data_IF_137655738530
#
_entry.id   IF_137655738530
#
_cell.length_a   1.000
_cell.length_b   1.000
_cell.length_c   1.000
_cell.angle_alpha   90.00
_cell.angle_beta   90.00
_cell.angle_gamma   90.00
#
_symmetry.space_group_name_H-M   'P 1'
#
loop_
_entity.id
_entity.type
_entity.pdbx_description
1 polymer ?
#
# COMPACT_ATOMS: atom_id res chain seq x y z
N UNK A 1 85.86 -92.77 -91.31
CA UNK A 1 84.94 -92.85 -90.10
C UNK A 1 85.95 -92.02 -89.05
N UNK A 2 87.09 -91.97 -88.92
CA UNK A 2 87.45 -90.94 -88.13
C UNK A 2 87.52 -89.66 -88.41
N UNK A 3 87.15 -89.08 -89.53
CA UNK A 3 86.70 -87.59 -89.44
C UNK A 3 85.40 -87.28 -89.14
N UNK A 4 84.51 -88.10 -88.56
CA UNK A 4 83.17 -88.03 -88.35
C UNK A 4 83.49 -87.85 -86.74
N UNK A 5 84.12 -88.70 -86.12
CA UNK A 5 83.83 -88.66 -84.85
C UNK A 5 85.21 -87.06 -84.78
N UNK A 6 86.06 -86.93 -84.84
CA UNK A 6 86.41 -85.59 -85.01
C UNK A 6 85.68 -84.45 -84.86
N UNK A 7 84.75 -84.31 -86.12
CA UNK A 7 83.68 -83.06 -86.03
C UNK A 7 82.87 -83.04 -84.83
N UNK A 8 82.38 -84.62 -84.75
CA UNK A 8 81.33 -84.91 -83.21
C UNK A 8 82.08 -84.56 -82.22
N UNK A 9 83.76 -84.81 -81.83
CA UNK A 9 84.16 -84.32 -80.39
C UNK A 9 84.08 -82.69 -80.50
N UNK A 10 84.74 -81.85 -81.56
CA UNK A 10 84.59 -80.85 -81.87
C UNK A 10 83.44 -79.96 -81.70
N UNK A 11 82.47 -80.77 -81.58
CA UNK A 11 80.95 -80.23 -81.56
C UNK A 11 80.37 -80.47 -80.16
N UNK A 12 81.05 -81.53 -79.86
CA UNK A 12 80.63 -81.49 -77.96
C UNK A 12 81.83 -80.59 -77.65
N UNK A 13 82.63 -80.08 -77.85
CA UNK A 13 83.49 -79.13 -76.99
C UNK A 13 82.79 -77.84 -77.12
N UNK A 14 82.11 -77.38 -78.27
CA UNK A 14 81.51 -76.18 -78.53
C UNK A 14 80.15 -76.01 -77.79
N UNK A 15 79.73 -77.14 -77.73
CA UNK A 15 78.22 -77.40 -76.68
C UNK A 15 78.69 -77.45 -75.16
N UNK A 16 79.64 -78.02 -75.07
CA UNK A 16 80.28 -78.23 -73.37
C UNK A 16 80.65 -76.31 -73.46
N UNK A 17 81.07 -75.05 -74.27
CA UNK A 17 81.78 -74.26 -74.16
C UNK A 17 79.85 -73.40 -73.61
N UNK A 18 79.09 -73.38 -75.17
CA UNK A 18 77.89 -73.40 -74.82
C UNK A 18 76.98 -73.25 -73.55
N UNK A 19 77.08 -74.46 -72.73
CA UNK A 19 76.47 -74.68 -72.04
C UNK A 19 77.01 -74.08 -71.06
N UNK A 20 78.78 -73.80 -70.92
CA UNK A 20 79.78 -73.03 -69.68
C UNK A 20 79.55 -71.71 -69.99
N UNK A 21 78.95 -71.02 -70.42
CA UNK A 21 78.86 -69.57 -71.11
C UNK A 21 77.34 -68.98 -70.58
N UNK A 22 76.14 -70.20 -71.23
CA UNK A 22 75.00 -70.28 -70.58
C UNK A 22 74.99 -70.20 -68.78
N UNK A 23 75.69 -71.66 -68.02
CA UNK A 23 75.63 -71.21 -66.78
C UNK A 23 76.03 -70.11 -66.42
N UNK A 24 77.22 -68.99 -66.97
CA UNK A 24 78.43 -68.04 -66.20
C UNK A 24 77.25 -67.02 -66.76
N UNK A 25 76.28 -67.03 -67.68
CA UNK A 25 75.45 -66.39 -67.95
C UNK A 25 74.08 -65.80 -67.00
N UNK A 26 73.63 -67.11 -66.77
CA UNK A 26 72.79 -67.09 -65.84
C UNK A 26 73.46 -67.16 -64.70
N UNK A 27 74.17 -67.49 -64.19
CA UNK A 27 74.88 -66.97 -62.65
C UNK A 27 75.49 -65.30 -62.78
N UNK A 28 75.65 -65.14 -63.52
CA UNK A 28 76.36 -63.39 -64.19
C UNK A 28 74.03 -63.13 -63.45
N UNK A 29 73.48 -62.81 -64.57
CA UNK A 29 71.87 -62.72 -63.94
C UNK A 29 71.65 -62.80 -62.84
N UNK A 30 71.46 -64.00 -62.46
CA UNK A 30 70.98 -63.87 -61.04
C UNK A 30 72.11 -63.05 -59.96
N UNK A 31 73.69 -63.08 -60.33
CA UNK A 31 74.00 -62.17 -59.39
C UNK A 31 73.59 -60.88 -59.55
N UNK A 32 73.28 -60.58 -60.63
CA UNK A 32 73.03 -58.71 -60.89
C UNK A 32 71.33 -58.46 -60.27
N UNK A 33 70.56 -59.48 -60.37
CA UNK A 33 69.05 -59.34 -59.72
C UNK A 33 68.86 -59.41 -58.42
N UNK A 34 70.16 -60.02 -58.11
CA UNK A 34 70.77 -59.75 -56.31
C UNK A 34 70.94 -58.50 -56.01
N UNK A 35 71.45 -58.12 -56.78
CA UNK A 35 72.66 -56.79 -56.56
C UNK A 35 71.44 -55.77 -56.64
N UNK A 36 70.74 -55.95 -57.63
CA UNK A 36 69.57 -55.07 -58.34
C UNK A 36 68.56 -54.87 -57.27
N UNK A 37 67.87 -56.32 -56.56
CA UNK A 37 67.12 -56.43 -55.48
C UNK A 37 67.41 -55.95 -54.43
N UNK A 38 68.28 -56.18 -54.00
CA UNK A 38 69.33 -55.57 -52.35
C UNK A 38 69.85 -54.13 -52.49
N UNK A 39 70.08 -53.31 -53.64
CA UNK A 39 69.43 -51.69 -54.12
C UNK A 39 68.35 -51.43 -54.14
N UNK A 40 67.23 -52.06 -54.52
CA UNK A 40 66.00 -51.26 -54.75
C UNK A 40 65.73 -51.46 -53.33
N UNK A 41 65.77 -52.67 -52.93
CA UNK A 41 65.37 -52.56 -50.97
C UNK A 41 65.90 -51.43 -49.89
N UNK A 42 67.05 -51.36 -50.37
CA UNK A 42 67.94 -50.87 -49.49
C UNK A 42 67.39 -48.85 -49.75
N UNK A 43 67.03 -48.57 -51.11
CA UNK A 43 66.36 -47.45 -51.50
C UNK A 43 65.23 -47.39 -50.82
N UNK A 44 64.06 -48.49 -51.40
CA UNK A 44 62.88 -48.45 -50.57
C UNK A 44 62.64 -48.06 -49.18
N UNK A 45 63.72 -49.16 -48.28
CA UNK A 45 64.04 -49.05 -46.74
C UNK A 45 64.59 -47.29 -46.66
N UNK A 46 65.27 -46.55 -47.49
CA UNK A 46 65.67 -45.06 -47.07
C UNK A 46 64.45 -44.25 -47.59
N UNK A 47 63.94 -44.17 -47.92
CA UNK A 47 62.64 -43.33 -49.03
C UNK A 47 61.89 -43.62 -47.39
N UNK A 48 61.17 -44.70 -47.06
CA UNK A 48 60.33 -45.13 -46.18
C UNK A 48 60.91 -44.64 -44.90
N UNK A 49 62.28 -44.57 -44.39
CA UNK A 49 62.85 -44.14 -43.19
C UNK A 49 62.66 -42.45 -43.24
N UNK A 50 62.78 -41.61 -44.59
CA UNK A 50 62.25 -40.31 -44.41
C UNK A 50 61.49 -39.77 -44.44
N UNK A 51 60.41 -40.86 -45.43
CA UNK A 51 59.12 -40.46 -44.68
C UNK A 51 58.17 -40.53 -43.04
N UNK A 52 58.97 -41.78 -42.27
CA UNK A 52 58.30 -41.72 -41.40
C UNK A 52 59.47 -40.52 -40.00
N UNK A 53 60.51 -40.00 -40.42
CA UNK A 53 60.84 -38.83 -39.87
C UNK A 53 60.25 -37.72 -40.30
N UNK A 54 59.82 -37.52 -41.62
CA UNK A 54 59.12 -35.93 -42.09
C UNK A 54 57.55 -36.56 -41.17
N UNK A 55 56.80 -37.73 -40.69
CA UNK A 55 55.41 -38.14 -40.08
C UNK A 55 55.96 -37.25 -38.46
N UNK A 56 57.15 -37.54 -38.31
CA UNK A 56 57.41 -37.26 -36.69
C UNK A 56 57.49 -36.12 -36.75
N UNK A 57 58.32 -35.34 -37.80
CA UNK A 57 58.34 -34.00 -37.29
C UNK A 57 56.72 -32.93 -37.52
N UNK A 58 56.38 -33.49 -38.92
CA UNK A 58 54.77 -33.02 -38.26
C UNK A 58 53.94 -33.12 -37.22
N UNK A 59 53.90 -34.62 -36.87
CA UNK A 59 53.36 -34.62 -35.64
C UNK A 59 53.29 -34.02 -34.81
N UNK A 60 55.10 -33.72 -34.33
CA UNK A 60 55.25 -32.36 -33.62
C UNK A 60 55.17 -31.38 -33.67
N UNK A 61 55.07 -30.89 -34.90
CA UNK A 61 54.69 -29.20 -35.22
C UNK A 61 53.07 -29.25 -35.15
N UNK A 62 52.07 -30.55 -35.60
CA UNK A 62 50.79 -30.38 -35.01
C UNK A 62 50.73 -30.27 -33.70
N UNK A 63 51.33 -30.78 -33.03
CA UNK A 63 51.43 -30.95 -31.56
C UNK A 63 51.14 -30.04 -30.88
N UNK A 64 52.14 -29.10 -30.87
CA UNK A 64 52.74 -27.61 -30.53
C UNK A 64 51.62 -26.71 -31.20
N UNK A 65 51.50 -26.54 -32.46
CA UNK A 65 50.07 -25.73 -32.73
C UNK A 65 48.63 -26.17 -31.92
N UNK A 66 48.41 -27.53 -31.55
CA UNK A 66 47.14 -27.68 -30.95
C UNK A 66 47.21 -27.10 -29.54
N UNK A 67 48.57 -27.60 -29.46
CA UNK A 67 48.65 -26.62 -27.92
C UNK A 67 48.89 -25.22 -27.96
N UNK A 68 49.21 -24.34 -28.82
CA UNK A 68 49.08 -22.72 -29.07
C UNK A 68 47.55 -22.53 -29.23
N UNK A 69 46.82 -23.28 -29.86
CA UNK A 69 45.53 -22.82 -30.27
C UNK A 69 44.35 -23.00 -29.37
N UNK A 70 44.71 -24.55 -28.40
CA UNK A 70 44.41 -24.49 -26.39
C UNK A 70 44.57 -23.08 -26.03
N UNK A 71 45.47 -22.70 -25.88
CA UNK A 71 46.31 -21.68 -24.92
C UNK A 71 45.57 -20.46 -25.46
N UNK A 72 45.28 -20.02 -26.54
CA UNK A 72 44.84 -18.78 -27.62
C UNK A 72 43.16 -18.96 -26.77
N UNK A 73 42.95 -19.94 -27.05
CA UNK A 73 41.62 -20.09 -27.07
C UNK A 73 41.14 -20.49 -25.37
N UNK A 74 41.75 -20.45 -24.31
CA UNK A 74 42.26 -20.45 -22.60
C UNK A 74 41.36 -18.86 -22.26
N UNK A 75 42.43 -18.03 -23.58
CA UNK A 75 42.74 -16.37 -22.71
C UNK A 75 41.71 -15.86 -23.09
N UNK A 76 40.97 -16.34 -24.42
CA UNK A 76 39.58 -15.85 -25.47
C UNK A 76 38.26 -15.82 -24.01
N UNK A 77 38.74 -17.16 -23.29
CA UNK A 77 37.50 -17.65 -22.57
C UNK A 77 37.45 -17.22 -21.12
N UNK A 78 38.66 -16.31 -21.09
CA UNK A 78 38.90 -16.06 -19.92
C UNK A 78 38.55 -14.45 -19.44
N UNK A 79 39.10 -14.17 -20.67
CA UNK A 79 38.82 -12.31 -21.47
C UNK A 79 37.27 -12.36 -21.46
N UNK A 80 36.56 -13.26 -21.94
CA UNK A 80 35.29 -13.21 -22.32
C UNK A 80 34.38 -12.61 -20.42
N UNK A 81 34.79 -13.92 -20.01
CA UNK A 81 34.63 -14.12 -18.33
C UNK A 81 34.39 -12.76 -17.19
N UNK A 82 35.86 -12.33 -18.14
CA UNK A 82 36.19 -10.76 -16.88
C UNK A 82 34.91 -9.51 -17.38
N UNK A 83 35.49 -9.85 -18.90
CA UNK A 83 34.02 -8.47 -19.61
C UNK A 83 32.67 -8.80 -18.38
N UNK A 84 32.34 -10.29 -18.86
CA UNK A 84 30.90 -10.71 -18.12
C UNK A 84 31.09 -9.82 -16.81
N UNK A 85 32.03 -10.23 -15.93
CA UNK A 85 32.38 -10.19 -14.62
C UNK A 85 31.97 -8.38 -14.49
N UNK A 86 32.79 -8.02 -15.59
CA UNK A 86 32.69 -6.01 -15.39
C UNK A 86 31.15 -5.26 -15.59
N UNK A 87 30.87 -6.32 -16.68
CA UNK A 87 29.45 -5.64 -17.16
C UNK A 87 28.08 -6.06 -16.13
N UNK A 88 28.38 -7.23 -15.19
CA UNK A 88 27.58 -7.27 -14.18
C UNK A 88 27.85 -6.65 -13.04
N UNK A 89 29.30 -6.22 -12.65
CA UNK A 89 29.68 -5.29 -11.79
C UNK A 89 28.86 -3.91 -12.23
N UNK A 90 28.57 -3.41 -13.18
CA UNK A 90 28.25 -2.09 -13.92
C UNK A 90 27.14 -2.18 -13.85
N UNK A 91 26.18 -2.66 -14.02
CA UNK A 91 24.78 -3.47 -13.93
C UNK A 91 24.44 -3.15 -12.70
N UNK A 92 24.82 -3.65 -11.18
CA UNK A 92 24.87 -4.02 -10.29
C UNK A 92 24.53 -2.37 -9.74
N UNK A 93 26.03 -1.52 -9.82
CA UNK A 93 26.38 -0.12 -9.60
C UNK A 93 25.15 0.74 -9.94
N UNK A 94 24.53 0.92 -11.27
CA UNK A 94 23.74 1.24 -11.72
C UNK A 94 22.03 1.29 -10.98
N UNK A 95 22.20 -0.48 -10.53
CA UNK A 95 21.19 -0.14 -9.49
C UNK A 95 21.06 -0.28 -8.34
N UNK A 96 22.32 0.04 -7.75
CA UNK A 96 22.04 0.38 -6.45
C UNK A 96 22.19 1.87 -6.42
N UNK A 97 22.89 2.24 -7.81
CA UNK A 97 22.68 4.37 -7.61
C UNK A 97 21.00 4.19 -8.10
N UNK A 98 20.17 3.28 -8.74
CA UNK A 98 18.62 3.70 -8.70
C UNK A 98 17.93 3.63 -7.93
N UNK A 99 18.35 2.52 -7.00
CA UNK A 99 17.56 2.64 -5.52
C UNK A 99 17.60 3.14 -4.50
N UNK A 100 19.12 3.92 -4.30
CA UNK A 100 19.80 5.20 -3.23
C UNK A 100 19.04 6.51 -3.65
N UNK A 101 18.29 6.99 -5.35
CA UNK A 101 17.58 8.32 -5.47
C UNK A 101 16.68 7.44 -5.11
N UNK A 102 15.54 6.44 -5.53
CA UNK A 102 14.15 6.22 -5.60
C UNK A 102 14.57 6.85 -3.82
N UNK A 103 14.74 5.63 -2.93
CA UNK A 103 14.88 5.68 -0.99
C UNK A 103 15.03 7.65 -1.28
N UNK A 104 16.20 8.03 -1.80
CA UNK A 104 16.02 9.51 -1.19
C UNK A 104 15.05 10.38 -1.64
N UNK A 105 14.42 10.31 -2.69
CA UNK A 105 13.61 10.96 -3.64
C UNK A 105 12.11 10.65 -2.39
N UNK A 106 11.82 9.23 -2.31
CA UNK A 106 10.83 9.36 -0.96
C UNK A 106 10.91 9.60 0.29
N UNK A 107 12.18 9.47 0.52
CA UNK A 107 12.45 9.99 1.97
C UNK A 107 12.34 11.19 2.34
N UNK A 108 12.91 12.06 1.25
CA UNK A 108 12.59 13.60 1.12
C UNK A 108 11.17 13.99 1.05
N UNK A 109 9.94 13.19 0.21
CA UNK A 109 8.87 13.11 0.17
C UNK A 109 7.98 13.48 1.58
N UNK A 110 8.48 12.48 1.98
CA UNK A 110 8.06 11.42 3.84
C UNK A 110 7.99 12.53 4.45
N UNK A 111 9.52 13.72 4.67
CA UNK A 111 10.08 14.55 5.47
C UNK A 111 9.24 15.88 5.36
N UNK A 112 9.22 16.26 3.82
CA UNK A 112 8.55 17.32 3.49
C UNK A 112 6.98 17.42 3.86
N UNK A 113 5.83 16.09 3.96
CA UNK A 113 4.82 16.03 4.18
C UNK A 113 4.96 15.84 6.20
N UNK A 114 5.79 15.84 6.70
CA UNK A 114 5.70 15.75 8.18
C UNK A 114 5.85 17.12 8.24
N UNK A 115 6.67 18.02 7.76
CA UNK A 115 7.34 19.42 8.13
C UNK A 115 5.60 20.23 7.79
N UNK A 116 4.95 19.98 6.77
CA UNK A 116 3.86 20.54 6.14
C UNK A 116 2.85 20.52 7.25
N UNK A 117 2.47 19.01 7.54
CA UNK A 117 1.74 19.08 8.45
C UNK A 117 2.09 19.62 9.97
N UNK A 118 3.15 19.18 10.14
CA UNK A 118 3.56 20.17 11.54
C UNK A 118 3.55 21.46 11.76
N UNK A 119 3.94 21.89 10.58
CA UNK A 119 3.50 23.45 9.94
C UNK A 119 2.02 24.14 10.25
N UNK A 120 0.79 23.08 9.78
CA UNK A 120 -0.26 22.89 9.71
C UNK A 120 -1.08 23.10 10.90
N UNK A 121 -0.33 21.95 11.91
CA UNK A 121 -0.85 21.71 13.07
C UNK A 121 -0.53 22.80 14.46
N UNK A 122 0.52 23.49 13.54
CA UNK A 122 1.35 24.92 14.67
C UNK A 122 0.19 26.04 14.44
N UNK A 123 -0.08 26.10 13.14
CA UNK A 123 -1.02 27.21 13.06
C UNK A 123 -2.25 26.90 13.20
N UNK A 124 -3.07 25.90 13.39
CA UNK A 124 -3.89 25.73 13.82
C UNK A 124 -4.63 26.01 15.44
N UNK A 125 -3.09 25.37 15.81
CA UNK A 125 -3.23 25.81 17.48
C UNK A 125 -2.73 27.72 17.88
N UNK A 126 -2.12 28.19 16.82
CA UNK A 126 -1.90 29.56 17.16
C UNK A 126 -3.31 30.48 16.85
N UNK A 127 -4.30 30.06 15.88
CA UNK A 127 -5.45 30.30 15.21
C UNK A 127 -6.35 30.69 16.62
N UNK A 128 -6.42 29.37 17.23
CA UNK A 128 -6.83 28.81 18.02
C UNK A 128 -6.92 29.40 19.48
N UNK A 129 -5.52 29.53 19.92
CA UNK A 129 -5.32 30.39 21.26
C UNK A 129 -5.24 32.03 20.98
N UNK A 130 -5.45 32.23 19.36
CA UNK A 130 -5.88 33.65 19.49
C UNK A 130 -6.67 33.98 19.71
N UNK A 131 -7.98 33.14 19.34
CA UNK A 131 -9.27 33.22 19.03
C UNK A 131 -9.85 33.40 20.77
N UNK A 132 -8.84 32.63 21.31
CA UNK A 132 -9.20 32.20 23.21
C UNK A 132 -8.91 33.40 23.61
N UNK A 133 -7.83 34.03 23.48
CA UNK A 133 -7.12 35.36 24.06
C UNK A 133 -7.99 36.14 23.62
N UNK A 134 -8.51 36.52 22.44
CA UNK A 134 -9.80 37.86 22.19
C UNK A 134 -10.78 37.48 23.06
N UNK A 135 -11.52 36.24 23.04
CA UNK A 135 -12.46 36.04 23.64
C UNK A 135 -12.13 36.16 25.21
N UNK A 136 -11.15 35.88 25.92
CA UNK A 136 -10.83 35.96 27.09
C UNK A 136 -10.80 37.75 27.60
N UNK A 137 -9.91 38.57 26.50
CA UNK A 137 -10.04 39.92 26.56
C UNK A 137 -11.06 40.51 26.90
N UNK A 138 -12.05 40.23 25.81
CA UNK A 138 -13.67 41.15 25.36
C UNK A 138 -14.65 40.41 26.85
N UNK A 139 -13.96 39.61 27.10
CA UNK A 139 -14.72 39.07 28.47
C UNK A 139 -14.32 39.82 29.46
N UNK A 140 -12.71 40.27 29.97
CA UNK A 140 -12.77 41.15 30.88
C UNK A 140 -13.14 42.28 30.90
N UNK A 141 -13.13 42.92 29.73
CA UNK A 141 -13.38 44.40 28.78
C UNK A 141 -14.76 44.23 29.51
N UNK A 142 -15.78 43.50 29.60
CA UNK A 142 -17.23 43.44 29.18
C UNK A 142 -17.78 43.54 31.13
N UNK A 143 -16.53 42.97 31.94
CA UNK A 143 -16.43 42.43 33.55
C UNK A 143 -16.32 43.78 33.77
N UNK A 144 -14.83 44.48 33.61
CA UNK A 144 -14.60 45.63 34.06
C UNK A 144 -15.49 46.74 33.37
N UNK A 145 -16.18 46.83 32.73
CA UNK A 145 -17.60 47.78 32.17
C UNK A 145 -18.27 47.21 33.10
N UNK A 146 -18.66 46.26 33.27
CA UNK A 146 -20.29 45.79 34.37
C UNK A 146 -19.71 46.35 35.61
N UNK A 147 -18.67 46.05 36.40
CA UNK A 147 -18.09 46.51 37.19
C UNK A 147 -18.17 48.22 37.38
N UNK A 148 -17.54 48.39 36.52
CA UNK A 148 -17.92 50.35 36.48
C UNK A 148 -19.32 50.60 36.82
N UNK A 149 -20.00 49.89 36.32
CA UNK A 149 -21.39 50.24 36.21
C UNK A 149 -22.07 50.22 37.61
N UNK A 150 -22.15 49.37 37.94
CA UNK A 150 -22.44 48.74 39.61
C UNK A 150 -21.66 49.61 40.22
N UNK A 151 -20.26 49.85 40.45
CA UNK A 151 -19.72 50.59 41.16
C UNK A 151 -20.57 52.57 41.37
N UNK A 152 -20.34 52.76 39.78
CA UNK A 152 -21.60 54.11 39.94
C UNK A 152 -22.86 54.01 40.37
N UNK A 153 -23.56 53.29 40.26
CA UNK A 153 -24.69 52.75 40.74
C UNK A 153 -24.86 53.43 42.09
N UNK A 154 -24.25 52.23 42.86
CA UNK A 154 -24.14 52.47 44.35
C UNK A 154 -23.25 54.03 44.78
N UNK A 155 -22.67 54.28 44.05
CA UNK A 155 -22.20 55.87 44.70
C UNK A 155 -23.32 56.85 44.23
N UNK A 156 -24.13 56.81 43.37
CA UNK A 156 -25.21 57.48 43.03
C UNK A 156 -26.18 57.62 44.20
N UNK A 157 -26.42 56.46 44.91
CA UNK A 157 -27.74 56.11 45.55
C UNK A 157 -26.67 56.55 47.22
N UNK A 158 -25.17 56.43 47.06
CA UNK A 158 -24.82 56.98 48.11
C UNK A 158 -24.67 58.68 48.53
N UNK A 159 -24.62 59.31 46.97
CA UNK A 159 -25.01 60.92 46.83
C UNK A 159 -26.25 60.94 47.30
N UNK A 160 -27.35 60.24 46.76
CA UNK A 160 -28.75 61.15 46.67
C UNK A 160 -29.42 60.73 48.39
N UNK A 161 -28.94 59.41 49.01
CA UNK A 161 -28.54 59.19 50.62
C UNK A 161 -28.10 61.01 51.37
N UNK A 162 -26.68 60.70 51.14
CA UNK A 162 -26.27 62.05 51.80
C UNK A 162 -26.97 63.13 51.25
N UNK A 163 -27.74 63.65 50.38
CA UNK A 163 -27.97 64.21 49.93
C UNK A 163 -29.57 64.34 50.21
N UNK A 164 -30.00 63.09 50.83
CA UNK A 164 -31.66 63.32 51.60
C UNK A 164 -30.97 63.39 53.05
N UNK A 165 -29.98 62.80 53.47
CA UNK A 165 -29.90 63.19 54.93
C UNK A 165 -29.57 64.51 55.35
N UNK A 166 -28.53 65.25 54.45
CA UNK A 166 -28.41 66.59 54.47
C UNK A 166 -29.66 67.50 54.94
N UNK A 167 -30.63 66.95 53.46
CA UNK A 167 -31.88 68.24 53.66
C UNK A 167 -32.67 67.72 54.80
N UNK A 168 -32.69 66.56 55.17
CA UNK A 168 -33.56 66.47 56.71
C UNK A 168 -32.75 66.70 57.65
N UNK A 169 -31.56 66.98 58.10
CA UNK A 169 -30.72 67.92 58.66
C UNK A 169 -31.02 69.33 58.44
N UNK A 170 -31.10 69.72 57.33
CA UNK A 170 -31.72 71.28 57.23
C UNK A 170 -32.99 71.64 57.98
N UNK A 171 -34.46 70.28 57.12
CA UNK A 171 -35.43 70.30 57.86
C UNK A 171 -35.45 70.21 59.26
N UNK A 172 -34.50 69.81 60.26
CA UNK A 172 -34.62 69.09 61.54
C UNK A 172 -34.12 71.04 62.31
N UNK A 173 -33.14 71.11 61.63
CA UNK A 173 -32.73 72.46 61.93
C UNK A 173 -34.03 73.84 62.29
N UNK A 174 -34.91 73.90 61.04
CA UNK A 174 -35.85 74.84 60.60
C UNK A 174 -36.80 73.95 61.73
N UNK A 175 -37.15 73.01 61.89
CA UNK A 175 -38.34 72.64 62.90
C UNK A 175 -37.77 72.82 64.15
N UNK A 176 -36.77 73.11 64.75
CA UNK A 176 -36.16 73.46 65.95
C UNK A 176 -36.32 74.96 66.03
N UNK A 177 -36.03 75.79 65.33
CA UNK A 177 -35.99 77.28 64.96
C UNK A 177 -37.39 77.35 65.54
N UNK A 178 -38.65 76.38 64.10
CA UNK A 178 -39.96 76.80 64.78
C UNK A 178 -40.67 76.31 66.17
N UNK A 179 -40.33 75.40 66.61
CA UNK A 179 -40.52 74.40 67.82
C UNK A 179 -40.17 75.31 68.81
N UNK A 180 -39.07 76.40 68.77
CA UNK A 180 -38.30 77.39 69.94
C UNK A 180 -39.66 78.82 69.91
N UNK A 181 -39.91 78.97 68.52
CA UNK A 181 -41.07 80.25 67.82
C UNK A 181 -42.23 79.70 69.06
N UNK A 182 -42.97 78.30 68.38
CA UNK A 182 -43.64 78.14 68.83
C UNK A 182 -44.09 77.63 70.48
N UNK A 183 -42.97 77.28 71.04
CA UNK A 183 -42.47 76.72 72.78
C UNK A 183 -42.84 78.10 73.41
N UNK A 184 -42.42 80.03 72.97
CA UNK A 184 -42.90 81.12 72.82
C UNK A 184 -44.30 81.27 72.63
N UNK A 185 -44.58 81.13 72.10
CA UNK A 185 -46.00 81.42 71.31
C UNK A 185 -47.27 80.52 72.34
N UNK A 186 -46.67 79.12 72.94
CA UNK A 186 -47.62 78.27 73.65
C UNK A 186 -47.13 78.70 74.85
N UNK A 187 -46.51 79.91 75.35
CA UNK A 187 -46.31 80.14 76.87
C UNK A 187 -47.76 81.40 76.60
N UNK A 188 -47.72 81.68 75.73
CA UNK A 188 -48.74 83.10 75.80
C UNK A 188 -50.27 82.67 75.27
N UNK A 189 -50.38 81.72 74.51
CA UNK A 189 -51.43 80.72 74.18
C UNK A 189 -52.12 79.84 75.75
N UNK A 190 -51.16 79.32 76.23
CA UNK A 190 -51.56 78.40 77.71
C UNK A 190 -52.67 79.86 79.03
N UNK A 191 -52.28 80.59 78.51
CA UNK A 191 -53.38 81.80 79.33
C UNK A 191 -55.16 81.86 78.93
N UNK A 192 -54.89 81.35 77.88
CA UNK A 192 -56.32 81.62 76.61
C UNK A 192 -56.97 80.42 76.27
N UNK A 193 -55.93 79.07 76.27
CA UNK A 193 -56.82 77.46 76.05
C UNK A 193 -56.91 76.74 77.20
N UNK A 194 -57.39 77.75 78.46
CA UNK A 194 -58.41 76.79 79.21
C UNK A 194 -59.35 76.15 79.26
N UNK A 195 -60.25 76.61 78.13
CA UNK A 195 -61.75 76.82 78.00
C UNK A 195 -62.42 75.47 76.69
N UNK A 196 -61.69 75.56 75.80
CA UNK A 196 -62.12 74.45 74.60
C UNK A 196 -60.83 74.05 73.53
N UNK A 197 -60.43 72.74 74.44
CA UNK A 197 -60.02 72.05 73.25
C UNK A 197 -59.57 70.56 73.61
N UNK A 198 -60.68 69.61 74.31
CA UNK A 198 -60.27 68.34 74.72
C UNK A 198 -61.05 67.25 74.02
N UNK A 199 -61.90 67.48 73.29
CA UNK A 199 -62.69 66.69 72.21
C UNK A 199 -62.43 66.68 70.61
N UNK A 200 -61.69 67.11 69.99
CA UNK A 200 -61.50 67.04 68.85
C UNK A 200 -60.36 66.24 68.19
N UNK A 201 -59.08 65.99 69.16
CA UNK A 201 -57.94 65.16 68.75
C UNK A 201 -57.90 64.44 68.20
N UNK A 202 -58.98 63.48 68.89
CA UNK A 202 -59.07 62.06 69.04
C UNK A 202 -59.25 61.04 67.87
N UNK A 203 -60.49 61.92 67.41
CA UNK A 203 -60.80 61.14 66.14
C UNK A 203 -60.27 61.32 65.12
N UNK A 204 -59.30 62.74 64.71
CA UNK A 204 -58.13 62.40 63.42
C UNK A 204 -57.44 61.87 63.26
N UNK A 205 -56.60 60.95 64.35
CA UNK A 205 -55.37 60.23 64.33
C UNK A 205 -55.88 58.55 64.17
N UNK A 206 -57.29 58.66 64.65
CA UNK A 206 -57.90 57.30 63.67
C UNK A 206 -58.66 57.62 62.13
N UNK A 207 -58.60 57.82 61.92
CA UNK A 207 -58.84 58.68 60.12
C UNK A 207 -57.58 58.33 59.52
N UNK A 208 -56.32 58.75 59.89
CA UNK A 208 -55.04 58.98 59.48
C UNK A 208 -54.58 57.38 59.35
N UNK A 209 -54.72 56.99 60.76
CA UNK A 209 -54.42 55.21 60.85
C UNK A 209 -54.57 54.10 59.38
N UNK A 210 -56.23 54.78 59.75
CA UNK A 210 -57.05 54.03 58.51
C UNK A 210 -56.69 54.07 57.58
N UNK A 211 -56.85 55.21 56.94
CA UNK A 211 -55.82 55.37 55.55
C UNK A 211 -54.42 55.20 55.16
N UNK A 212 -53.42 54.74 56.29
CA UNK A 212 -52.43 54.12 55.92
C UNK A 212 -52.57 52.81 56.03
N UNK A 213 -53.33 52.28 56.37
CA UNK A 213 -53.64 50.46 56.30
C UNK A 213 -54.27 50.50 54.86
N UNK A 214 -55.27 51.76 54.47
CA UNK A 214 -56.01 50.77 52.78
C UNK A 214 -54.77 51.35 51.89
N UNK A 215 -53.98 51.83 51.96
CA UNK A 215 -53.08 52.48 51.14
C UNK A 215 -51.82 51.20 50.96
N UNK A 216 -51.41 50.18 52.22
CA UNK A 216 -50.58 48.86 52.80
C UNK A 216 -51.44 48.00 51.59
N UNK A 217 -52.80 47.86 51.91
CA UNK A 217 -53.08 46.96 51.51
C UNK A 217 -53.45 47.16 49.85
N UNK A 218 -53.54 48.03 49.32
CA UNK A 218 -53.71 48.15 47.81
C UNK A 218 -51.91 48.21 47.41
N UNK A 219 -51.51 48.40 48.10
CA UNK A 219 -49.71 47.65 47.17
C UNK A 219 -49.66 46.42 47.64
N UNK A 220 -49.87 45.93 48.60
CA UNK A 220 -49.97 44.39 48.45
C UNK A 220 -50.74 43.49 47.72
N UNK A 221 -52.01 43.80 47.46
CA UNK A 221 -52.78 43.90 46.34
C UNK A 221 -52.16 43.89 45.19
N UNK A 222 -51.79 45.00 44.48
CA UNK A 222 -50.67 45.17 43.96
C UNK A 222 -49.76 44.15 43.12
N UNK A 223 -48.97 44.04 44.86
CA UNK A 223 -47.62 42.91 44.67
C UNK A 223 -47.91 41.07 44.23
N UNK A 224 -49.01 41.10 44.82
CA UNK A 224 -49.97 40.03 44.60
C UNK A 224 -49.93 39.73 43.43
N UNK A 225 -50.76 40.41 42.12
CA UNK A 225 -51.09 40.20 41.04
C UNK A 225 -49.92 40.38 40.52
N UNK A 226 -48.95 40.90 40.82
CA UNK A 226 -47.38 40.62 39.83
C UNK A 226 -46.89 39.57 40.21
N UNK A 227 -46.48 38.64 41.34
CA UNK A 227 -46.06 37.39 41.57
C UNK A 227 -47.43 35.89 41.14
N UNK A 228 -48.48 36.49 40.88
CA UNK A 228 -49.43 35.91 40.11
C UNK A 228 -48.78 35.90 38.49
N UNK A 229 -48.82 36.43 38.30
CA UNK A 229 -48.44 36.80 36.69
C UNK A 229 -47.04 36.23 36.32
N UNK A 230 -45.99 36.57 37.28
CA UNK A 230 -44.69 36.27 37.27
C UNK A 230 -44.75 34.15 36.90
N UNK A 231 -45.68 33.95 38.05
CA UNK A 231 -45.68 32.55 38.26
C UNK A 231 -46.35 31.82 37.01
N UNK A 232 -47.32 32.44 36.22
CA UNK A 232 -48.01 31.95 35.33
C UNK A 232 -46.88 31.82 34.39
N UNK A 233 -46.41 32.77 33.80
CA UNK A 233 -45.01 33.18 32.87
C UNK A 233 -44.28 31.43 33.23
N UNK A 234 -43.47 31.55 34.50
CA UNK A 234 -42.53 30.03 34.99
C UNK A 234 -43.41 28.86 34.86
N UNK A 235 -44.24 28.97 35.19
CA UNK A 235 -45.42 27.67 35.04
C UNK A 235 -45.24 27.12 33.14
N UNK A 236 -45.54 28.29 32.27
CA UNK A 236 -45.73 27.91 31.03
C UNK A 236 -44.26 27.94 30.69
N UNK A 237 -43.22 28.36 30.64
CA UNK A 237 -41.75 27.73 30.55
C UNK A 237 -41.83 26.61 31.01
N UNK A 238 -41.88 25.74 32.28
CA UNK A 238 -41.69 24.46 33.29
C UNK A 238 -42.54 23.33 31.83
N UNK A 239 -43.65 23.84 31.71
CA UNK A 239 -44.27 22.33 30.41
C UNK A 239 -43.58 22.72 29.34
N UNK A 240 -43.22 24.13 28.55
CA UNK A 240 -42.57 23.57 27.10
C UNK A 240 -41.27 23.12 27.46
N UNK A 241 -40.26 23.43 28.53
CA UNK A 241 -39.34 22.96 28.89
C UNK A 241 -39.65 21.38 29.28
N UNK A 242 -40.39 20.58 29.91
CA UNK A 242 -40.50 19.11 30.46
C UNK A 242 -40.96 18.77 29.15
N UNK A 243 -41.88 19.41 28.28
CA UNK A 243 -42.28 18.81 26.38
C UNK A 243 -40.83 18.30 25.81
N UNK A 244 -40.02 19.44 25.73
CA UNK A 244 -38.71 19.54 25.04
C UNK A 244 -38.31 18.26 25.23
N UNK A 245 -37.77 18.13 26.64
CA UNK A 245 -36.85 16.85 27.77
C UNK A 245 -37.53 15.59 26.76
N UNK A 246 -38.96 15.46 27.23
CA UNK A 246 -39.48 14.16 26.94
C UNK A 246 -39.16 13.98 25.22
N UNK A 247 -39.44 14.81 24.37
CA UNK A 247 -38.98 14.88 22.79
C UNK A 247 -37.20 14.54 22.93
N UNK A 248 -36.47 15.02 23.65
CA UNK A 248 -35.06 14.63 23.69
C UNK A 248 -34.77 13.93 23.86
N UNK A 249 -35.54 12.86 25.17
CA UNK A 249 -35.25 11.62 26.12
C UNK A 249 -35.41 10.34 24.37
N UNK A 250 -36.94 10.72 24.11
CA UNK A 250 -37.42 10.03 22.78
C UNK A 250 -36.60 10.03 21.62
N UNK A 251 -35.87 10.87 21.23
CA UNK A 251 -34.69 11.08 20.35
C UNK A 251 -33.18 10.10 20.64
N UNK A 252 -33.50 10.81 21.96
CA UNK A 252 -31.69 9.82 22.46
C UNK A 252 -32.19 8.24 22.41
N UNK A 253 -33.28 7.60 22.97
CA UNK A 253 -33.50 6.26 23.24
C UNK A 253 -33.42 5.94 21.55
N UNK A 254 -33.94 6.32 20.43
CA UNK A 254 -34.24 5.90 19.20
C UNK A 254 -32.35 5.70 18.64
N UNK A 255 -31.31 6.97 18.80
CA UNK A 255 -29.88 7.36 18.35
C UNK A 255 -29.47 5.87 19.16
N UNK A 256 -29.67 5.31 20.57
CA UNK A 256 -28.72 4.53 21.09
C UNK A 256 -29.37 3.10 20.48
N UNK A 257 -30.65 3.22 20.41
CA UNK A 257 -31.01 1.78 19.45
C UNK A 257 -30.29 1.56 18.08
N UNK A 258 -30.49 2.72 17.31
CA UNK A 258 -29.75 2.19 16.19
C UNK A 258 -28.22 2.29 15.85
N UNK A 259 -27.49 2.66 17.24
CA UNK A 259 -26.53 2.46 17.48
C UNK A 259 -25.64 0.63 17.58
N UNK A 260 -27.01 0.81 18.72
CA UNK A 260 -27.03 -0.75 19.15
C UNK A 260 -27.08 -1.83 18.11
N UNK A 261 -28.27 -1.69 17.00
CA UNK A 261 -27.87 -2.36 16.43
C UNK A 261 -26.78 -2.27 15.01
N UNK A 262 -26.45 -1.34 15.00
CA UNK A 262 -25.23 -1.15 14.11
C UNK A 262 -23.67 -1.95 14.43
N UNK A 263 -24.13 -2.26 15.49
CA UNK A 263 -22.66 -2.50 16.45
C UNK A 263 -22.80 -4.01 16.45
N UNK A 264 -23.87 -4.44 16.22
CA UNK A 264 -24.79 -5.72 16.33
C UNK A 264 -24.88 -6.47 14.83
N UNK A 265 -24.90 -5.68 14.28
CA UNK A 265 -24.99 -6.05 12.41
C UNK A 265 -23.58 -5.82 12.03
N UNK A 266 -22.67 -5.37 13.17
CA UNK A 266 -21.20 -5.54 12.38
C UNK A 266 -20.50 -6.75 13.07
N UNK A 267 -20.85 -6.69 14.16
CA UNK A 267 -20.11 -7.88 14.76
C UNK A 267 -20.42 -9.43 13.71
N UNK A 268 -22.13 -9.86 13.85
CA UNK A 268 -22.55 -10.48 12.97
C UNK A 268 -21.40 -10.49 11.59
N UNK A 269 -21.33 -9.13 10.98
CA UNK A 269 -20.88 -9.76 9.32
C UNK A 269 -19.12 -9.90 9.80
N UNK A 270 -18.43 -9.45 10.49
CA UNK A 270 -17.37 -9.76 11.00
C UNK A 270 -17.14 -11.56 11.87
N UNK A 271 -18.51 -11.79 12.16
CA UNK A 271 -18.09 -13.15 12.27
C UNK A 271 -18.51 -14.60 11.26
N UNK A 272 -19.36 -13.79 9.99
CA UNK A 272 -19.81 -14.03 8.99
C UNK A 272 -18.64 -14.99 7.88
N UNK A 273 -17.87 -13.19 7.74
CA UNK A 273 -16.52 -12.92 6.97
C UNK A 273 -15.28 -14.17 7.58
N UNK A 274 -15.09 -14.43 8.85
CA UNK A 274 -14.13 -15.24 9.23
C UNK A 274 -14.93 -16.52 8.98
N UNK A 275 -16.07 -17.09 9.49
CA UNK A 275 -16.51 -18.45 9.35
C UNK A 275 -16.03 -18.68 7.53
N UNK A 276 -16.66 -17.80 6.90
CA UNK A 276 -16.37 -18.40 5.31
C UNK A 276 -14.85 -18.54 5.16
N UNK A 277 -14.12 -17.58 5.46
CA UNK A 277 -12.68 -17.72 5.27
C UNK A 277 -12.42 -18.77 5.89
N UNK A 278 -12.71 -18.80 6.68
CA UNK A 278 -12.06 -20.17 7.69
C UNK A 278 -12.51 -21.81 7.34
N UNK A 279 -14.00 -21.43 7.16
CA UNK A 279 -14.16 -22.81 5.77
C UNK A 279 -13.38 -22.79 4.54
N UNK A 280 -13.58 -21.69 3.86
CA UNK A 280 -12.42 -21.82 2.73
C UNK A 280 -10.96 -22.12 2.79
N UNK A 281 -10.32 -21.82 3.72
CA UNK A 281 -8.96 -22.40 4.39
C UNK A 281 -8.79 -24.21 5.14
N UNK A 282 -9.79 -24.34 5.29
CA UNK A 282 -9.57 -25.62 5.85
C UNK A 282 -10.39 -26.76 4.68
N UNK A 283 -10.97 -25.94 3.89
CA UNK A 283 -11.36 -26.61 2.48
C UNK A 283 -10.01 -27.17 1.95
N UNK A 284 -9.14 -25.84 1.61
CA UNK A 284 -7.80 -25.76 1.19
C UNK A 284 -7.10 -26.68 1.43
N UNK A 285 -6.98 -26.56 3.10
CA UNK A 285 -6.24 -27.61 3.92
C UNK A 285 -6.37 -28.79 3.55
N UNK A 286 -7.33 -29.30 3.53
CA UNK A 286 -7.92 -31.03 2.90
C UNK A 286 -7.41 -30.97 1.94
N UNK A 287 -8.14 -30.31 0.85
CA UNK A 287 -7.79 -30.41 -0.87
C UNK A 287 -5.65 -30.52 -0.81
N UNK A 288 -5.13 -29.92 -0.03
CA UNK A 288 -4.07 -29.99 0.15
C UNK A 288 -3.24 -30.85 0.60
N UNK A 289 -3.54 -31.14 1.34
CA UNK A 289 -3.35 -33.05 2.63
C UNK A 289 -4.03 -33.84 1.78
N UNK A 290 -4.83 -33.95 0.85
CA UNK A 290 -5.16 -34.98 -0.03
C UNK A 290 -4.10 -35.12 -1.40
N UNK A 291 -3.42 -34.34 -1.64
CA UNK A 291 -2.82 -33.97 -3.02
C UNK A 291 -1.61 -34.53 -2.51
N UNK A 292 -1.02 -34.11 -1.12
CA UNK A 292 0.12 -34.62 -0.66
C UNK A 292 0.04 -36.05 -0.31
N UNK A 293 -0.95 -36.96 0.32
CA UNK A 293 -0.96 -38.32 0.18
C UNK A 293 -0.82 -38.88 -0.99
N UNK A 294 -1.59 -38.02 -2.19
CA UNK A 294 -1.29 -38.93 -3.50
C UNK A 294 0.11 -38.54 -4.19
N UNK A 295 0.67 -37.70 -4.16
CA UNK A 295 2.13 -37.57 -4.50
C UNK A 295 3.03 -38.55 -3.66
N UNK A 296 2.78 -38.86 -2.41
CA UNK A 296 3.56 -39.26 -1.46
C UNK A 296 3.48 -41.59 -2.00
N UNK A 297 2.25 -41.33 -2.30
CA UNK A 297 1.69 -42.99 -2.99
C UNK A 297 2.53 -43.00 -4.29
N UNK A 298 2.48 -41.81 -4.84
CA UNK A 298 3.11 -42.06 -6.27
C UNK A 298 4.65 -42.17 -6.16
N UNK A 299 5.31 -41.46 -5.24
CA UNK A 299 6.44 -41.66 -4.93
C UNK A 299 7.40 -42.56 -4.26
N UNK A 300 6.40 -43.26 -3.27
CA UNK A 300 6.40 -44.86 -3.38
C UNK A 300 6.40 -45.46 -4.37
N UNK A 301 5.22 -46.01 -4.83
CA UNK A 301 5.17 -46.46 -6.29
C UNK A 301 6.01 -46.67 -7.39
N UNK A 302 6.79 -45.00 -7.78
CA UNK A 302 7.43 -44.76 -8.47
C UNK A 302 9.23 -45.38 -8.14
N UNK A 303 9.57 -45.61 -6.71
CA UNK A 303 10.87 -45.83 -5.75
C UNK A 303 10.49 -47.44 -6.08
N UNK A 304 9.49 -48.16 -5.80
CA UNK A 304 9.25 -49.42 -6.06
C UNK A 304 9.65 -50.46 -7.31
N UNK A 305 8.99 -49.46 -8.36
CA UNK A 305 9.07 -49.24 -9.91
C UNK A 305 10.67 -49.83 -10.30
N UNK A 306 11.15 -48.18 -10.08
CA UNK A 306 13.19 -47.80 -9.95
C UNK A 306 13.60 -49.28 -9.26
N UNK A 307 12.87 -49.64 -7.86
CA UNK A 307 14.02 -50.89 -7.62
C UNK A 307 13.93 -52.43 -8.39
N UNK A 308 12.41 -52.60 -8.73
CA UNK A 308 12.09 -53.67 -9.47
C UNK A 308 12.89 -54.00 -10.53
N UNK A 309 13.45 -52.88 -11.16
CA UNK A 309 13.52 -52.77 -12.62
C UNK A 309 15.04 -52.85 -13.04
N UNK A 310 16.29 -52.85 -12.06
CA UNK A 310 17.63 -52.43 -12.28
C UNK A 310 18.18 -51.86 -13.65
N UNK A 311 17.85 -50.84 -14.04
CA UNK A 311 18.05 -49.94 -14.91
C UNK A 311 18.92 -49.13 -14.24
N UNK A 312 19.71 -48.96 -15.41
CA UNK A 312 20.98 -48.29 -15.31
C UNK A 312 20.83 -46.54 -14.84
N UNK A 313 21.22 -46.20 -13.46
CA UNK A 313 20.62 -45.16 -12.81
C UNK A 313 20.99 -43.67 -13.61
N UNK A 314 22.39 -43.58 -14.32
CA UNK A 314 22.71 -42.69 -15.28
C UNK A 314 21.29 -42.66 -16.85
N UNK A 315 20.97 -43.52 -17.16
CA UNK A 315 20.43 -43.05 -18.46
C UNK A 315 19.08 -42.96 -17.63
N UNK A 316 18.49 -43.52 -16.48
CA UNK A 316 17.30 -43.21 -16.30
C UNK A 316 17.11 -41.57 -15.50
N UNK A 317 18.07 -41.17 -15.10
CA UNK A 317 18.23 -39.86 -15.08
C UNK A 317 17.86 -38.71 -15.96
N UNK A 318 18.67 -39.10 -16.90
CA UNK A 318 18.78 -38.10 -18.14
C UNK A 318 17.42 -38.48 -18.90
N UNK A 319 17.02 -39.59 -19.26
CA UNK A 319 15.26 -39.73 -19.64
C UNK A 319 14.26 -38.98 -18.62
N UNK A 320 14.52 -38.83 -17.50
CA UNK A 320 13.74 -38.32 -16.25
C UNK A 320 13.55 -36.99 -16.62
N UNK A 321 15.05 -36.08 -16.74
CA UNK A 321 15.58 -34.79 -17.04
C UNK A 321 14.98 -34.20 -17.95
N UNK A 322 15.00 -35.05 -19.33
CA UNK A 322 14.32 -34.28 -20.40
C UNK A 322 13.01 -34.69 -20.70
N UNK A 323 12.09 -35.83 -19.99
CA UNK A 323 10.50 -35.40 -19.58
C UNK A 323 10.45 -34.38 -19.15
N UNK A 324 11.06 -34.28 -17.80
CA UNK A 324 10.95 -32.60 -17.47
C UNK A 324 10.83 -31.65 -17.38
N UNK A 325 11.58 -31.66 -18.98
CA UNK A 325 12.03 -30.54 -19.85
C UNK A 325 10.76 -30.05 -20.97
N UNK A 326 10.27 -31.24 -21.19
CA UNK A 326 9.79 -31.47 -22.21
C UNK A 326 8.18 -30.60 -20.95
N UNK A 327 8.05 -31.25 -20.30
CA UNK A 327 6.63 -31.23 -19.39
C UNK A 327 6.56 -29.58 -18.75
N UNK A 328 8.03 -28.92 -18.28
CA UNK A 328 7.89 -27.77 -17.86
C UNK A 328 7.59 -26.85 -19.40
N UNK A 329 8.19 -27.20 -20.21
CA UNK A 329 8.14 -26.31 -21.68
C UNK A 329 6.90 -26.25 -22.21
N UNK A 330 5.91 -27.78 -22.28
CA UNK A 330 4.85 -28.06 -22.81
C UNK A 330 3.51 -26.64 -21.56
N UNK A 331 4.07 -26.68 -20.21
CA UNK A 331 3.55 -26.24 -18.95
C UNK A 331 3.53 -24.24 -19.22
N UNK A 332 4.85 -23.65 -19.59
CA UNK A 332 4.93 -22.84 -20.25
C UNK A 332 3.73 -22.17 -21.19
N UNK A 333 4.27 -23.21 -22.05
CA UNK A 333 3.45 -22.84 -23.54
C UNK A 333 1.88 -22.43 -23.14
N UNK A 334 0.99 -23.65 -22.14
CA UNK A 334 -0.41 -23.49 -21.86
C UNK A 334 -0.50 -22.55 -20.96
N UNK A 335 -0.06 -21.80 -19.87
CA UNK A 335 0.19 -20.41 -19.66
C UNK A 335 0.33 -19.40 -20.59
N UNK A 336 1.13 -19.69 -21.40
CA UNK A 336 1.19 -18.17 -22.73
C UNK A 336 0.11 -18.56 -23.48
N UNK A 337 -0.45 -19.51 -23.92
CA UNK A 337 -1.93 -19.69 -24.72
C UNK A 337 -2.89 -19.54 -23.70
N UNK A 338 -2.79 -19.39 -22.70
CA UNK A 338 -4.20 -18.87 -21.66
C UNK A 338 -4.10 -17.15 -21.56
N UNK A 339 -2.68 -17.21 -21.20
CA UNK A 339 -2.93 -15.49 -21.29
C UNK A 339 -3.27 -14.88 -22.33
N UNK A 340 -2.52 -15.32 -23.61
CA UNK A 340 -2.95 -14.68 -24.91
C UNK A 340 -4.52 -14.74 -25.14
N UNK A 341 -5.24 -15.66 -25.24
CA UNK A 341 -6.21 -16.01 -25.25
C UNK A 341 -7.17 -15.09 -24.56
N UNK A 342 -6.92 -14.81 -22.73
CA UNK A 342 -7.27 -13.40 -22.13
C UNK A 342 -7.00 -12.32 -22.54
N UNK A 343 -5.82 -12.36 -23.13
CA UNK A 343 -5.60 -11.01 -23.80
C UNK A 343 -6.27 -10.92 -24.94
N UNK A 344 -6.48 -11.66 -26.12
CA UNK A 344 -7.70 -11.37 -27.13
C UNK A 344 -8.93 -11.17 -26.82
N UNK A 345 -9.70 -11.71 -25.83
CA UNK A 345 -10.92 -11.78 -25.00
C UNK A 345 -10.95 -10.33 -25.01
N UNK A 346 -10.08 -9.95 -24.03
CA UNK A 346 -10.10 -8.34 -23.65
C UNK A 346 -10.48 -7.54 -24.51
N UNK A 347 -9.32 -7.71 -25.59
CA UNK A 347 -9.34 -6.59 -26.45
C UNK A 347 -11.05 -6.60 -27.28
N UNK A 348 -11.41 -7.88 -27.73
CA UNK A 348 -12.60 -8.26 -27.84
C UNK A 348 -13.70 -7.25 -27.35
N UNK A 349 -13.59 -7.64 -26.07
CA UNK A 349 -14.64 -6.88 -25.22
C UNK A 349 -14.46 -5.24 -25.08
N UNK A 350 -13.15 -4.83 -24.82
CA UNK A 350 -12.91 -3.00 -25.21
C UNK A 350 -13.19 -2.68 -26.43
N UNK A 351 -12.88 -3.37 -27.73
CA UNK A 351 -13.81 -3.24 -28.55
C UNK A 351 -15.56 -2.98 -28.42
N UNK A 352 -16.10 -4.12 -28.24
CA UNK A 352 -17.46 -3.93 -27.92
C UNK A 352 -17.91 -2.46 -27.63
N UNK A 353 -17.10 -2.51 -26.31
CA UNK A 353 -17.79 -1.24 -25.20
C UNK A 353 -17.24 -0.08 -26.36
N UNK A 354 -16.03 0.01 -26.81
CA UNK A 354 -15.79 0.98 -27.40
C UNK A 354 -17.01 1.64 -28.75
N UNK A 355 -17.14 0.51 -29.70
CA UNK A 355 -17.89 0.38 -30.44
C UNK A 355 -19.60 1.03 -30.23
N UNK A 356 -19.89 -0.07 -28.95
CA UNK A 356 -21.28 0.49 -28.23
C UNK A 356 -21.28 2.04 -28.05
N UNK A 357 -20.59 2.60 -27.22
CA UNK A 357 -20.01 4.21 -27.27
C UNK A 357 -19.99 4.72 -27.91
N UNK A 358 -19.81 4.38 -29.32
CA UNK A 358 -19.35 5.08 -30.10
C UNK A 358 -20.90 5.44 -30.94
N UNK A 359 -21.72 4.33 -30.95
CA UNK A 359 -22.98 4.31 -31.63
C UNK A 359 -23.89 5.23 -30.78
N UNK A 360 -24.03 5.07 -29.76
CA UNK A 360 -24.53 6.03 -28.64
C UNK A 360 -24.50 7.48 -28.45
N UNK A 361 -22.86 7.68 -29.01
CA UNK A 361 -23.01 8.85 -29.26
C UNK A 361 -22.87 9.93 -30.83
N UNK A 362 -23.29 8.57 -31.77
CA UNK A 362 -24.06 9.25 -32.89
C UNK A 362 -25.47 8.93 -33.16
N UNK A 363 -26.34 9.01 -31.33
CA UNK A 363 -27.87 8.85 -31.52
C UNK A 363 -27.51 7.68 -31.92
N UNK A 364 -27.33 6.56 -32.34
CA UNK A 364 -27.84 4.96 -32.91
C UNK A 364 -28.41 4.23 -31.55
N UNK A 365 -29.53 3.73 -31.30
CA UNK A 365 -29.85 3.35 -29.96
C UNK A 365 -29.54 1.66 -30.46
N UNK A 366 -28.94 1.26 -29.39
CA UNK A 366 -28.12 -0.44 -29.35
C UNK A 366 -29.67 -1.27 -29.44
N UNK A 367 -30.74 -0.78 -29.57
CA UNK A 367 -31.78 -1.51 -29.48
C UNK A 367 -32.50 -1.82 -31.28
N UNK A 368 -31.57 -1.07 -31.76
CA UNK A 368 -31.75 -1.22 -33.59
C UNK A 368 -30.56 -2.33 -34.20
N UNK A 369 -29.91 -2.38 -33.47
CA UNK A 369 -28.61 -3.77 -34.05
C UNK A 369 -29.43 -4.21 -34.73
N UNK A 370 -30.60 -5.45 -33.94
CA UNK A 370 -30.85 -6.27 -34.83
C UNK A 370 -30.24 -7.73 -33.95
N UNK A 371 -29.15 -7.77 -33.23
CA UNK A 371 -28.18 -9.16 -32.37
C UNK A 371 -27.77 -8.25 -31.45
N UNK A 372 -27.46 -8.99 -30.73
CA UNK A 372 -26.72 -9.09 -29.16
C UNK A 372 -25.43 -9.57 -29.62
N UNK A 373 -23.68 -8.92 -29.76
CA UNK A 373 -23.13 -8.94 -29.78
C UNK A 373 -22.70 -10.06 -28.24
N UNK A 374 -22.00 -11.33 -28.53
CA UNK A 374 -21.75 -12.19 -26.99
C UNK A 374 -20.23 -11.63 -26.56
N UNK A 375 -20.27 -10.99 -25.70
CA UNK A 375 -19.22 -11.01 -24.43
C UNK A 375 -18.58 -12.49 -24.54
N UNK A 376 -17.06 -12.39 -24.67
CA UNK A 376 -16.34 -13.74 -25.05
C UNK A 376 -16.09 -13.91 -22.92
N UNK A 377 -15.96 -14.99 -23.10
CA UNK A 377 -16.71 -15.57 -21.16
C UNK A 377 -14.76 -15.65 -21.47
N UNK A 378 -14.30 -15.30 -20.40
CA UNK A 378 -12.74 -16.12 -20.02
C UNK A 378 -13.45 -16.95 -18.89
N UNK A 379 -13.35 -18.24 -19.04
CA UNK A 379 -13.48 -19.47 -18.27
C UNK A 379 -12.20 -19.13 -17.16
N UNK A 380 -13.32 -19.25 -16.29
CA UNK A 380 -12.20 -19.38 -14.87
C UNK A 380 -11.80 -17.85 -14.23
N UNK A 381 -11.84 -16.98 -15.09
CA UNK A 381 -11.35 -15.53 -14.74
C UNK A 381 -12.25 -13.84 -14.87
N UNK A 382 -12.46 -13.57 -13.90
CA UNK A 382 -12.79 -12.03 -13.82
C UNK A 382 -11.85 -11.14 -14.88
N UNK A 383 -11.93 -10.91 -15.64
CA UNK A 383 -10.88 -9.73 -16.05
C UNK A 383 -11.52 -8.45 -15.81
N UNK A 384 -10.09 -7.43 -15.10
CA UNK A 384 -11.10 -5.95 -14.90
C UNK A 384 -11.74 -4.92 -15.81
N UNK A 385 -12.26 -4.47 -15.69
CA UNK A 385 -12.84 -3.41 -16.77
C UNK A 385 -11.93 -2.04 -17.29
N UNK A 386 -10.56 -1.84 -16.28
CA UNK A 386 -9.69 -0.59 -16.87
C UNK A 386 -8.75 -1.11 -17.69
N UNK A 387 -7.96 -0.10 -18.57
CA UNK A 387 -6.68 -0.02 -19.12
C UNK A 387 -5.87 -0.96 -18.81
N UNK A 388 -5.57 -1.39 -17.26
CA UNK A 388 -4.64 -2.61 -16.72
C UNK A 388 -5.24 -3.87 -16.34
N UNK A 389 -6.85 -4.14 -16.64
CA UNK A 389 -6.98 -5.30 -16.02
C UNK A 389 -6.54 -6.41 -16.84
N UNK A 390 -5.29 -6.45 -17.26
CA UNK A 390 -4.91 -8.24 -17.48
C UNK A 390 -4.21 -8.50 -16.49
N UNK A 391 -3.47 -7.48 -15.29
CA UNK A 391 -2.64 -7.22 -14.50
C UNK A 391 -3.29 -7.60 -13.37
N UNK A 392 -4.17 -7.52 -13.45
CA UNK A 392 -4.98 -7.94 -11.68
C UNK A 392 -5.33 -9.44 -11.57
N UNK A 393 -4.21 -9.97 -10.90
CA UNK A 393 -4.19 -11.34 -10.65
C UNK A 393 -5.73 -11.03 -9.50
N UNK A 394 -6.27 -12.47 -9.24
CA UNK A 394 -7.27 -12.48 -8.44
C UNK A 394 -6.82 -12.67 -6.83
N UNK A 395 -7.26 -11.99 -6.52
CA UNK A 395 -6.72 -12.06 -4.66
C UNK A 395 -8.21 -13.17 -4.31
#
# INVERSE_FOLDING_TARGET
MEEAEERHQVEIKVYKQKVKHLLYEHQENLTELKAEGTVSMRRAQKDHWAQEMELRKDMRSLKVELKEQELANEVVVKNMRLKQEEEITRLCNDFERQVKEIEAKYNKKMQMLRDELDLRRKTEIHEVEERKNNQISELMKNHEKAFSEIKNYYNDITLKNLALINLLKEQMEERKKRENQLEKEKADLLLHKKQQQETLQQTQEQVFEMQKKLAHYDMDKEALTNTKARLKVIQKELKDLQWEHEVLEQRFSKVQAERDELYQKFTKAINEVQQKTGFKNLLLERKLKGLLDVLEKKEVELSEVFAASNLDPGALSLVSQKLEDVLSSKNTTIEELQFQLARVCKAHNDMLQTLEAKLTAFGIPLDNLGFKPLESPVLGQALGQGPAGLVAVPT
#
